data_IF_613347233802
#
_entry.id   IF_613347233802
#
_cell.length_a   1.000
_cell.length_b   1.000
_cell.length_c   1.000
_cell.angle_alpha   90.00
_cell.angle_beta   90.00
_cell.angle_gamma   90.00
#
_symmetry.space_group_name_H-M   'P 1'
#
loop_
_entity.id
_entity.type
_entity.pdbx_description
1 polymer ?
#
# COMPACT_ATOMS: atom_id res chain seq x y z
N UNK A 1 -25.96 -17.97 -2.66
CA UNK A 1 -24.67 -17.87 -3.38
C UNK A 1 -23.85 -17.07 -2.36
N UNK A 2 -22.62 -17.62 -1.56
CA UNK A 2 -21.69 -17.00 -1.02
C UNK A 2 -21.15 -15.62 -1.80
N UNK A 3 -21.18 -14.27 -1.72
CA UNK A 3 -20.73 -13.43 -2.61
C UNK A 3 -19.08 -13.87 -1.87
N UNK A 4 -18.14 -13.34 -3.06
CA UNK A 4 -16.77 -13.42 -2.85
C UNK A 4 -16.30 -12.25 -2.73
N UNK A 5 -15.74 -12.39 -1.50
CA UNK A 5 -15.34 -11.20 -0.17
C UNK A 5 -13.77 -10.71 -1.31
N UNK A 6 -13.60 -9.47 -1.63
CA UNK A 6 -12.65 -9.03 -1.98
C UNK A 6 -11.36 -8.43 -0.94
N UNK A 7 -10.40 -9.38 -0.63
CA UNK A 7 -9.66 -8.26 0.44
C UNK A 7 -8.73 -7.63 -0.17
N UNK A 8 -8.17 -6.31 0.33
CA UNK A 8 -7.60 -5.37 -0.18
C UNK A 8 -6.36 -5.66 0.96
N UNK A 9 -5.41 -4.84 0.49
CA UNK A 9 -4.08 -4.32 1.29
C UNK A 9 -3.54 -2.80 0.79
N UNK A 10 -3.25 -2.04 2.02
CA UNK A 10 -3.31 -0.80 1.48
C UNK A 10 -2.22 -0.57 1.92
N UNK A 11 -1.10 0.43 0.79
CA UNK A 11 0.03 0.87 1.19
C UNK A 11 0.11 2.42 1.21
N UNK A 12 0.48 3.00 2.19
CA UNK A 12 0.48 4.41 3.18
C UNK A 12 1.79 5.17 3.07
N UNK A 13 1.59 6.51 3.17
CA UNK A 13 3.18 7.35 3.10
C UNK A 13 2.47 8.73 4.19
N UNK A 14 1.54 8.87 4.91
CA UNK A 14 1.34 10.15 5.21
C UNK A 14 -0.10 10.25 6.15
N UNK A 15 -0.73 11.26 5.56
CA UNK A 15 -2.31 11.51 6.05
C UNK A 15 -3.42 10.62 6.21
N UNK A 16 -3.37 9.79 5.14
CA UNK A 16 -4.27 8.91 4.83
C UNK A 16 -5.66 9.31 4.24
N UNK A 17 -6.07 10.61 4.03
CA UNK A 17 -7.30 10.65 3.07
C UNK A 17 -7.94 9.64 1.94
N UNK A 18 -6.89 9.24 1.20
CA UNK A 18 -7.64 7.85 0.55
C UNK A 18 -7.81 6.70 1.42
N UNK A 19 -7.04 6.55 2.29
CA UNK A 19 -7.67 5.44 3.00
C UNK A 19 -8.84 5.53 3.59
N UNK A 20 -8.84 6.67 4.05
CA UNK A 20 -10.14 7.03 4.63
C UNK A 20 -11.43 7.16 4.09
N UNK A 21 -11.49 7.44 2.77
CA UNK A 21 -12.03 7.07 1.54
C UNK A 21 -12.28 5.47 1.43
N UNK A 22 -11.02 5.21 1.37
CA UNK A 22 -11.77 3.46 1.03
C UNK A 22 -12.03 2.88 2.36
N UNK A 23 -11.84 2.77 3.53
CA UNK A 23 -12.59 2.59 4.76
C UNK A 23 -14.00 3.29 4.28
N UNK A 24 -13.99 4.11 4.18
CA UNK A 24 -15.71 4.82 4.42
C UNK A 24 -16.28 3.40 3.36
N UNK A 25 -16.02 3.52 2.21
CA UNK A 25 -16.72 2.96 0.44
C UNK A 25 -17.05 1.51 1.04
N UNK A 26 -15.70 1.00 1.76
CA UNK A 26 -15.92 -0.68 1.80
C UNK A 26 -17.46 -0.28 3.24
N UNK A 27 -17.76 0.35 4.55
CA UNK A 27 -18.28 0.27 5.30
C UNK A 27 -19.54 0.61 4.67
N UNK A 28 -19.98 0.90 3.32
CA UNK A 28 -21.27 1.29 2.51
C UNK A 28 -21.16 0.17 1.54
N UNK A 29 -22.56 0.63 0.38
CA UNK A 29 -22.88 0.58 -0.57
C UNK A 29 -21.94 0.30 -1.80
N UNK A 30 -21.18 1.23 -1.71
CA UNK A 30 -20.20 1.61 -2.85
C UNK A 30 -19.26 -0.02 -3.63
N UNK A 31 -18.58 -0.14 -2.50
CA UNK A 31 -17.72 -1.16 -2.55
C UNK A 31 -18.20 -2.78 -2.30
N UNK A 32 -19.50 -2.97 -2.46
CA UNK A 32 -20.15 -4.12 -1.83
C UNK A 32 -18.97 -5.83 -1.77
N UNK A 33 -18.87 -5.66 -0.37
CA UNK A 33 -17.91 -7.43 -0.41
C UNK A 33 -16.44 -6.68 -0.27
N UNK A 34 -16.56 -5.97 -0.36
CA UNK A 34 -14.84 -5.83 -0.25
C UNK A 34 -14.49 -4.92 1.35
N UNK A 35 -13.69 -5.72 2.06
CA UNK A 35 -12.90 -5.04 3.21
C UNK A 35 -11.18 -4.96 2.34
N UNK A 36 -10.63 -3.98 3.63
CA UNK A 36 -9.43 -3.28 3.88
C UNK A 36 -8.93 -4.67 5.20
N UNK A 37 -7.90 -5.41 4.56
CA UNK A 37 -7.53 -6.65 5.52
C UNK A 37 -6.03 -6.37 6.12
N UNK A 38 -5.42 -4.68 5.55
CA UNK A 38 -4.14 -4.76 6.60
C UNK A 38 -3.53 -3.28 5.49
N UNK A 39 -3.10 -2.59 6.36
CA UNK A 39 -2.81 -0.80 6.19
C UNK A 39 -1.21 -1.54 6.54
N UNK A 40 -0.24 -0.90 5.53
CA UNK A 40 1.02 -1.11 5.36
C UNK A 40 1.54 0.41 5.40
N UNK A 41 2.71 0.92 6.23
CA UNK A 41 2.94 2.18 6.13
C UNK A 41 4.85 2.03 6.13
N UNK A 42 5.46 2.69 5.49
CA UNK A 42 6.58 3.43 5.68
C UNK A 42 7.03 4.18 6.31
N UNK A 43 6.17 5.12 7.22
CA UNK A 43 6.78 6.18 8.10
C UNK A 43 5.40 5.79 9.34
N UNK A 44 6.48 5.98 10.23
CA UNK A 44 5.76 5.79 12.06
C UNK A 44 4.65 6.61 12.12
N UNK A 45 4.91 7.97 11.98
CA UNK A 45 4.31 9.00 11.82
C UNK A 45 2.57 9.19 11.10
N UNK A 46 3.02 8.46 10.31
CA UNK A 46 2.18 8.35 8.79
C UNK A 46 0.39 8.27 10.24
N UNK A 47 -0.66 9.42 10.10
CA UNK A 47 -1.76 9.14 10.45
C UNK A 47 -2.82 9.01 9.96
N UNK A 48 -2.77 7.96 8.65
CA UNK A 48 -3.28 7.09 8.50
C UNK A 48 -3.45 5.80 9.26
N UNK A 49 -2.20 5.34 9.70
CA UNK A 49 -2.33 4.47 10.71
C UNK A 49 -3.11 4.15 11.99
N UNK A 50 -3.21 5.25 12.26
CA UNK A 50 -4.14 6.02 13.45
C UNK A 50 -5.83 5.54 12.63
N UNK A 51 -6.15 6.31 11.31
CA UNK A 51 -7.46 5.88 10.81
C UNK A 51 -7.35 4.54 10.89
N UNK A 52 -6.40 3.57 9.86
CA UNK A 52 -6.97 2.06 10.35
C UNK A 52 -6.55 1.30 11.79
N UNK A 53 -6.16 2.36 12.97
CA UNK A 53 -6.57 1.64 13.91
C UNK A 53 -8.18 1.98 14.52
N UNK A 54 -8.40 2.84 14.55
CA UNK A 54 -9.90 3.39 14.38
C UNK A 54 -11.05 2.57 13.73
N UNK A 55 -10.55 2.11 12.25
CA UNK A 55 -11.38 1.08 12.04
C UNK A 55 -10.96 -0.65 11.96
N UNK A 56 -10.50 -0.41 13.22
CA UNK A 56 -9.85 -1.86 13.82
C UNK A 56 -9.53 -2.65 12.33
N UNK A 57 -8.49 -2.30 11.54
CA UNK A 57 -7.47 -2.71 10.63
C UNK A 57 -6.40 -2.96 11.09
N UNK A 58 -5.79 -4.56 11.03
CA UNK A 58 -4.14 -4.67 11.32
C UNK A 58 -3.42 -3.63 10.40
N UNK A 59 -2.27 -3.16 11.03
CA UNK A 59 -1.36 -2.78 10.56
C UNK A 59 0.17 -2.95 10.69
N UNK A 60 0.72 -2.80 9.66
CA UNK A 60 2.44 -2.82 10.09
C UNK A 60 2.91 -2.10 9.30
N UNK A 61 3.95 -1.61 10.14
CA UNK A 61 5.40 -0.21 9.73
C UNK A 61 6.34 -1.15 9.61
N UNK A 62 6.80 -0.78 8.09
CA UNK A 62 8.14 -1.01 7.48
C UNK A 62 8.86 0.00 6.60
N UNK A 63 9.70 0.36 7.15
CA UNK A 63 10.78 1.21 6.18
C UNK A 63 12.14 1.03 5.77
N UNK A 64 12.37 2.10 5.06
CA UNK A 64 13.80 1.94 4.07
C UNK A 64 15.11 1.75 4.60
N UNK A 65 15.08 2.59 5.84
CA UNK A 65 16.17 2.90 6.81
C UNK A 65 17.01 2.16 7.68
N UNK A 66 16.33 0.71 8.06
CA UNK A 66 17.15 -0.43 8.32
C UNK A 66 18.48 -0.97 6.84
N UNK A 67 17.48 -0.74 5.42
CA UNK A 67 17.92 -1.48 4.57
C UNK A 67 19.13 -0.76 4.12
N UNK A 68 18.71 1.17 3.88
CA UNK A 68 19.95 1.56 3.81
C UNK A 68 20.93 1.65 4.64
N UNK A 69 20.85 1.79 5.79
CA UNK A 69 22.33 1.18 7.00
C UNK A 69 22.80 -0.30 6.72
N UNK A 70 22.50 -1.47 5.76
CA UNK A 70 23.14 -2.39 5.42
C UNK A 70 23.71 -2.22 3.83
N UNK A 71 23.64 -1.27 3.70
CA UNK A 71 24.55 -0.76 2.57
C UNK A 71 25.51 0.40 2.24
N UNK A 72 26.18 0.17 1.40
CA UNK A 72 27.29 2.19 1.47
C UNK A 72 26.36 3.06 0.90
N UNK A 73 26.44 4.15 0.84
CA UNK A 73 25.96 5.23 0.69
C UNK A 73 26.53 5.56 -0.48
N UNK A 74 26.04 5.08 -1.81
CA UNK A 74 26.42 4.86 -3.20
C UNK A 74 25.50 5.13 -4.01
N UNK A 75 25.01 5.52 -5.08
CA UNK A 75 24.04 5.19 -6.21
C UNK A 75 23.75 3.34 -6.24
N UNK A 76 24.81 2.76 -6.21
CA UNK A 76 24.69 1.20 -6.63
C UNK A 76 24.10 0.86 -4.95
N UNK A 77 24.32 1.43 -3.84
CA UNK A 77 24.02 0.54 -2.55
C UNK A 77 22.41 1.42 -2.45
N UNK A 78 22.43 2.53 -2.92
CA UNK A 78 20.86 3.25 -2.63
C UNK A 78 19.97 2.18 -3.51
N UNK A 79 19.94 1.66 -4.31
CA UNK A 79 19.37 0.52 -5.48
C UNK A 79 19.21 -0.50 -4.63
N UNK A 80 20.46 -1.07 -4.18
CA UNK A 80 20.35 -2.17 -3.33
C UNK A 80 19.73 -2.29 -2.17
N UNK A 81 19.91 -1.49 -1.84
CA UNK A 81 18.83 -1.17 -0.81
C UNK A 81 17.27 -1.03 -0.64
N UNK A 82 16.80 -0.39 -1.73
CA UNK A 82 15.41 -0.33 -2.66
C UNK A 82 15.00 -1.26 -3.01
N UNK A 83 16.03 -2.51 -3.64
CA UNK A 83 15.78 -3.71 -4.24
C UNK A 83 15.23 -4.67 -3.12
N UNK A 84 16.00 -4.37 -2.00
CA UNK A 84 16.02 -5.53 -0.72
C UNK A 84 14.78 -5.37 0.05
N UNK A 85 14.38 -3.85 -0.06
CA UNK A 85 13.05 -3.13 0.95
C UNK A 85 12.20 -3.46 0.34
N UNK A 86 11.84 -3.57 -1.03
CA UNK A 86 10.54 -3.51 -2.18
C UNK A 86 10.49 -5.50 -2.03
N UNK A 87 11.81 -6.25 -1.69
CA UNK A 87 11.41 -7.64 -2.00
C UNK A 87 10.91 -7.95 -0.70
N UNK A 88 11.39 -7.37 0.28
CA UNK A 88 10.67 -7.72 2.01
C UNK A 88 9.22 -7.21 2.02
N UNK A 89 9.04 -6.00 1.23
CA UNK A 89 7.71 -5.32 1.48
C UNK A 89 6.79 -6.32 0.77
N UNK A 90 7.06 -6.83 -0.47
CA UNK A 90 6.35 -8.34 -1.29
C UNK A 90 6.32 -9.51 -0.41
N UNK A 91 7.47 -9.85 0.51
CA UNK A 91 7.20 -11.15 1.23
C UNK A 91 6.51 -10.81 2.45
N UNK A 92 6.34 -9.83 2.98
CA UNK A 92 5.06 -9.45 4.25
C UNK A 92 3.81 -9.52 3.57
N UNK A 93 3.60 -8.71 2.42
CA UNK A 93 2.16 -8.69 1.71
C UNK A 93 1.92 -10.39 1.22
N UNK A 94 2.74 -11.19 0.91
CA UNK A 94 2.52 -12.85 0.32
C UNK A 94 2.42 -13.23 1.36
N UNK A 95 2.64 -13.03 2.68
CA UNK A 95 2.08 -14.31 3.89
C UNK A 95 1.40 -13.68 4.65
N UNK A 96 0.21 -12.83 4.07
CA UNK A 96 -0.75 -12.01 4.86
C UNK A 96 -1.98 -12.73 4.79
N UNK A 97 -2.73 -13.24 5.66
CA UNK A 97 -3.85 -14.25 5.55
C UNK A 97 -4.88 -13.39 6.54
N UNK A 98 -6.28 -13.26 5.76
CA UNK A 98 -6.65 -13.58 4.77
C UNK A 98 -5.74 -13.50 3.28
N UNK A 99 -5.31 -13.67 2.66
CA UNK A 99 -4.52 -13.83 1.30
C UNK A 99 -5.12 -12.22 0.70
N UNK A 100 -4.62 -11.22 0.05
CA UNK A 100 -5.15 -10.18 -0.74
C UNK A 100 -5.55 -10.46 -2.58
N UNK A 101 -6.20 -9.65 -2.79
CA UNK A 101 -6.75 -10.28 -4.03
C UNK A 101 -6.01 -8.48 -4.75
N UNK A 102 -6.06 -7.32 -4.08
CA UNK A 102 -5.75 -6.21 -4.55
C UNK A 102 -5.08 -5.73 -3.59
N UNK A 103 -3.92 -4.90 -4.11
CA UNK A 103 -2.76 -3.89 -3.39
C UNK A 103 -2.73 -2.34 -4.11
N UNK A 104 -3.54 -1.53 -3.01
CA UNK A 104 -3.86 -0.21 -3.35
C UNK A 104 -2.47 0.84 -2.49
N UNK A 105 -2.20 1.52 -3.98
CA UNK A 105 -0.97 3.19 -3.54
C UNK A 105 -1.66 3.81 -3.04
N UNK A 106 -2.52 3.96 -1.79
CA UNK A 106 -3.45 4.85 -1.34
C UNK A 106 -2.56 5.64 -0.68
N UNK A 107 -1.45 6.94 -1.58
CA UNK A 107 -0.70 8.13 -1.28
C UNK A 107 0.70 7.37 -0.82
N UNK A 108 1.26 6.37 -1.07
CA UNK A 108 2.38 5.53 -1.24
C UNK A 108 3.49 6.71 -1.75
N UNK A 109 4.64 6.92 -1.56
CA UNK A 109 5.52 7.64 -1.99
C UNK A 109 6.79 7.04 -2.28
N UNK A 110 6.87 5.92 -2.54
CA UNK A 110 7.78 5.45 -2.80
C UNK A 110 7.58 4.46 -4.24
N UNK A 111 8.43 5.09 -5.04
CA UNK A 111 8.49 3.63 -6.57
C UNK A 111 8.86 2.24 -6.43
N UNK A 112 8.02 1.59 -6.74
CA UNK A 112 7.87 0.48 -6.45
C UNK A 112 9.17 -0.53 -7.35
N UNK A 113 10.11 -0.86 -6.98
CA UNK A 113 10.81 -2.03 -7.88
C UNK A 113 10.56 -3.18 -8.62
N UNK A 114 10.74 -3.81 -9.38
CA UNK A 114 10.29 -5.41 -10.13
C UNK A 114 10.73 -6.31 -8.98
N UNK A 115 11.56 -6.28 -7.58
CA UNK A 115 11.48 -7.13 -6.94
C UNK A 115 9.98 -7.19 -5.82
N UNK A 116 9.26 -6.29 -6.09
CA UNK A 116 7.93 -6.13 -5.37
C UNK A 116 7.07 -6.14 -6.81
N UNK A 117 6.82 -6.07 -7.77
CA UNK A 117 5.99 -5.98 -8.71
C UNK A 117 5.76 -7.41 -9.21
N UNK A 118 7.05 -8.25 -9.37
CA UNK A 118 6.88 -9.34 -10.28
C UNK A 118 6.44 -10.53 -9.13
N UNK A 119 6.84 -10.86 -7.88
CA UNK A 119 5.85 -12.28 -6.69
C UNK A 119 4.68 -11.52 -6.91
N UNK A 120 4.60 -10.60 -6.60
CA UNK A 120 2.65 -9.85 -7.09
C UNK A 120 2.31 -10.35 -7.87
N UNK A 121 2.61 -10.22 -8.91
CA UNK A 121 2.27 -10.35 -10.26
C UNK A 121 2.10 -12.08 -10.49
N UNK A 122 3.17 -12.79 -10.25
CA UNK A 122 3.34 -14.14 -10.04
C UNK A 122 2.19 -14.87 -9.21
N UNK A 123 1.85 -14.17 -8.07
CA UNK A 123 0.85 -14.67 -7.14
C UNK A 123 -0.73 -14.23 -7.57
N UNK A 124 -0.29 -13.44 -8.81
CA UNK A 124 -1.84 -13.22 -9.33
C UNK A 124 -2.83 -11.97 -8.28
N UNK A 125 -2.08 -11.10 -7.62
CA UNK A 125 -2.31 -10.20 -6.94
C UNK A 125 -2.19 -8.81 -7.53
N UNK A 126 -3.71 -8.31 -7.78
CA UNK A 126 -3.41 -6.74 -8.84
C UNK A 126 -3.37 -5.78 -7.94
N UNK A 127 -2.36 -5.10 -8.43
CA UNK A 127 -1.73 -3.61 -8.00
C UNK A 127 -3.16 -2.75 -8.73
N UNK A 128 -3.63 -1.49 -7.92
CA UNK A 128 -3.93 -0.52 -8.28
C UNK A 128 -3.17 1.03 -7.82
N UNK A 129 -2.11 1.56 -8.85
CA UNK A 129 -1.33 2.63 -8.44
C UNK A 129 -2.29 3.65 -8.47
N UNK A 130 -1.63 5.12 -7.65
CA UNK A 130 -2.58 5.48 -7.26
C UNK A 130 -2.88 6.93 -8.58
N UNK A 131 -4.45 7.21 -8.41
CA UNK A 131 -5.30 7.83 -9.56
C UNK A 131 -4.41 8.63 -10.32
N UNK A 132 -4.32 9.30 -11.36
CA UNK A 132 -3.84 10.35 -12.12
C UNK A 132 -4.33 11.60 -11.22
N UNK A 133 -3.70 12.41 -11.30
CA UNK A 133 -3.68 14.20 -10.84
C UNK A 133 -5.37 14.12 -12.18
N UNK A 134 -6.48 14.61 -11.79
CA UNK A 134 -7.61 15.12 -12.21
C UNK A 134 -6.76 16.31 -12.89
N UNK A 135 -6.94 16.61 -14.25
CA UNK A 135 -6.60 17.85 -14.34
C UNK A 135 -7.35 19.11 -14.28
N UNK A 136 -6.33 20.34 -13.38
CA UNK A 136 -7.03 21.31 -12.97
C UNK A 136 -7.98 21.57 -13.87
N UNK A 137 -9.63 22.32 -13.60
CA UNK A 137 -10.26 22.89 -14.56
C UNK A 137 -9.68 24.20 -14.89
N UNK A 138 -9.74 24.75 -16.14
CA UNK A 138 -8.98 25.60 -16.90
C UNK A 138 -9.15 26.90 -16.21
N UNK A 139 -8.29 27.46 -16.27
CA UNK A 139 -8.51 29.10 -15.86
C UNK A 139 -9.78 29.73 -16.24
N UNK A 140 -10.46 30.47 -15.74
CA UNK A 140 -11.60 30.83 -15.70
C UNK A 140 -11.26 32.39 -16.22
N UNK A 141 -11.34 32.80 -17.78
CA UNK A 141 -11.23 34.31 -18.14
C UNK A 141 -12.00 34.80 -17.65
#
# INVERSE_FOLDING_TARGET
MSESQYNLVVLISGNGSNLQALIDACASSALPNTRITHVISNRKAAYGLTRAAQASIPTTYHNLLPFKRQHPDTPSGTTAARTAYDASLASIILALSPRPHVIVCAGWMHILTPDFLNPITQAGIKELPPPAPTPSPPPTQ
#
